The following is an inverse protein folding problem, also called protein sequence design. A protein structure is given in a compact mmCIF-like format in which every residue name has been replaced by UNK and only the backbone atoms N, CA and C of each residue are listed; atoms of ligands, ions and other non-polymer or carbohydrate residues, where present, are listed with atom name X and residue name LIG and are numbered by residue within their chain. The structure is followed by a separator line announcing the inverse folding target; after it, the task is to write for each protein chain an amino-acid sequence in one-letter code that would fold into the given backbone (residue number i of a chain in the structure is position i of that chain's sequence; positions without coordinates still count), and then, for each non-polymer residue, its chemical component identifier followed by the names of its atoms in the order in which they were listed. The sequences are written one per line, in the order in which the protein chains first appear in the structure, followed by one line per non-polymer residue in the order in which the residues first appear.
data_IF_463953680299
#
_entry.id   IF_463953680299
#
_cell.length_a   1.000
_cell.length_b   1.000
_cell.length_c   1.000
_cell.angle_alpha   90.00
_cell.angle_beta   90.00
_cell.angle_gamma   90.00
#
_symmetry.space_group_name_H-M   'P 1'
#
loop_
_entity.id
_entity.type
_entity.pdbx_description
1 polymer ?
#
# COMPACT_ATOMS: atom_id res chain seq x y z
N UNK A 1 24.86 21.89 -1.86
CA UNK A 1 24.75 20.83 -2.42
C UNK A 1 24.03 20.14 -1.00
N UNK A 2 22.51 20.17 -1.14
CA UNK A 2 22.11 19.62 -0.08
C UNK A 2 21.80 18.04 0.30
N UNK A 3 22.22 17.75 1.36
CA UNK A 3 22.09 16.39 1.86
C UNK A 3 20.96 15.52 1.36
N UNK A 4 20.31 15.36 0.61
CA UNK A 4 19.26 14.49 -0.01
C UNK A 4 19.49 13.56 0.77
N UNK A 5 18.95 13.13 1.78
CA UNK A 5 17.94 11.67 1.89
C UNK A 5 19.11 10.55 1.95
N UNK A 6 20.11 9.79 2.48
CA UNK A 6 19.93 8.73 2.79
C UNK A 6 18.80 8.12 3.58
N UNK A 7 17.64 8.06 2.83
CA UNK A 7 16.66 7.47 3.88
C UNK A 7 16.76 6.01 3.46
N UNK A 8 16.52 4.93 4.36
CA UNK A 8 16.85 3.56 3.97
C UNK A 8 15.44 3.25 2.53
N UNK A 9 16.12 2.66 1.36
CA UNK A 9 14.61 1.78 0.88
C UNK A 9 13.87 0.98 1.83
N UNK A 10 12.95 0.79 1.68
CA UNK A 10 12.27 -0.10 1.95
C UNK A 10 11.92 -0.94 0.99
N UNK A 11 11.97 -2.58 1.45
CA UNK A 11 11.34 -3.69 -0.06
C UNK A 11 9.78 -3.94 1.02
N UNK A 12 8.47 -4.24 0.54
CA UNK A 12 7.31 -4.72 0.12
C UNK A 12 6.89 -6.02 -0.01
N UNK A 13 6.60 -7.33 -0.30
CA UNK A 13 6.26 -8.50 -0.91
C UNK A 13 5.00 -7.38 -0.50
N UNK A 14 4.05 -7.41 -1.98
CA UNK A 14 2.73 -7.34 -2.41
C UNK A 14 1.93 -8.53 -2.68
N UNK A 15 0.89 -9.02 -2.26
CA UNK A 15 0.10 -10.14 -2.11
C UNK A 15 -1.64 -9.62 -2.58
N UNK A 16 -1.53 -9.52 -4.39
CA UNK A 16 -2.90 -9.02 -4.50
C UNK A 16 -3.85 -9.29 -3.80
N UNK A 17 -4.97 -8.49 -4.03
CA UNK A 17 -6.32 -8.61 -2.72
C UNK A 17 -6.28 -8.85 -1.71
N UNK A 18 -5.31 -9.23 -0.58
CA UNK A 18 -4.65 -9.75 0.58
C UNK A 18 -3.79 -8.19 0.97
N UNK A 19 -2.76 -7.99 1.09
CA UNK A 19 -2.02 -7.67 1.64
C UNK A 19 -0.55 -6.75 1.20
N UNK A 20 -0.16 -5.94 1.70
CA UNK A 20 1.35 -5.33 1.62
C UNK A 20 2.66 -5.68 3.08
N UNK A 21 3.64 -6.36 2.90
CA UNK A 21 4.24 -7.04 4.09
C UNK A 21 5.63 -7.30 3.70
N UNK A 22 6.38 -7.02 4.62
CA UNK A 22 8.00 -7.08 5.40
C UNK A 22 8.28 -7.91 6.52
N UNK A 23 9.58 -8.36 6.47
CA UNK A 23 9.82 -8.94 7.58
C UNK A 23 9.54 -8.17 9.39
N UNK A 24 9.13 -6.65 8.71
CA UNK A 24 8.96 -6.30 10.77
C UNK A 24 7.21 -5.46 10.38
N UNK A 25 6.37 -5.12 9.00
CA UNK A 25 5.50 -4.71 9.06
C UNK A 25 4.51 -5.70 8.19
N UNK A 26 3.32 -5.92 8.78
CA UNK A 26 2.37 -6.52 7.93
C UNK A 26 1.42 -6.01 7.80
N UNK A 27 0.84 -5.47 6.57
CA UNK A 27 -0.49 -4.35 6.39
C UNK A 27 -1.47 -5.21 5.48
N UNK A 28 -2.53 -5.95 6.49
CA UNK A 28 -3.78 -6.55 5.93
C UNK A 28 -5.19 -6.26 5.54
N UNK A 29 -5.82 -6.09 4.50
CA UNK A 29 -6.64 -5.81 4.09
C UNK A 29 -7.94 -6.30 4.97
N UNK A 30 -9.05 -5.85 5.87
CA UNK A 30 -9.81 -6.00 7.18
C UNK A 30 -8.72 -6.28 8.15
N UNK A 31 -8.22 -5.59 8.23
CA UNK A 31 -6.93 -5.22 10.09
C UNK A 31 -7.88 -4.11 10.33
N UNK A 32 -8.13 -4.16 11.57
CA UNK A 32 -8.69 -3.27 12.16
C UNK A 32 -7.43 -2.03 12.62
N UNK A 33 -8.17 -1.01 12.42
CA UNK A 33 -7.01 0.43 12.42
C UNK A 33 -6.17 0.12 13.98
N UNK A 34 -6.69 -0.22 14.85
CA UNK A 34 -5.30 -0.39 16.34
C UNK A 34 -4.62 -1.40 16.17
N UNK A 35 -4.96 -2.33 15.44
CA UNK A 35 -3.49 -3.46 15.32
C UNK A 35 -2.89 -2.87 14.16
N UNK A 36 -3.65 -2.22 13.06
CA UNK A 36 -2.44 -1.54 12.59
C UNK A 36 -1.16 -0.37 12.75
N UNK A 37 -2.16 0.63 13.50
CA UNK A 37 -1.64 1.40 15.16
C UNK A 37 -0.39 0.49 15.46
N UNK A 38 -1.02 -0.34 16.46
CA UNK A 38 0.71 -1.03 17.00
C UNK A 38 1.46 -1.94 16.09
N UNK A 39 1.38 -2.41 15.13
CA UNK A 39 2.29 -2.53 14.01
C UNK A 39 3.17 -2.01 13.43
N UNK A 40 2.92 -0.47 13.51
CA UNK A 40 3.59 0.76 12.64
C UNK A 40 4.33 1.20 13.92
N UNK A 41 3.93 1.13 15.48
CA UNK A 41 4.58 1.54 16.54
C UNK A 41 5.64 0.48 17.03
N UNK A 42 5.52 -0.75 16.39
CA UNK A 42 6.53 -1.38 17.12
C UNK A 42 7.66 -1.45 15.80
N UNK A 43 7.81 -1.27 14.74
CA UNK A 43 8.44 -0.60 13.66
C UNK A 43 9.05 1.02 13.89
N UNK A 44 8.56 1.44 14.55
CA UNK A 44 8.89 3.15 14.57
C UNK A 44 10.01 3.69 14.58
N UNK A 45 11.62 2.37 14.23
CA UNK A 45 12.48 2.81 13.83
C UNK A 45 13.09 2.97 12.63
N UNK A 46 12.45 2.52 11.50
CA UNK A 46 12.41 1.85 10.21
C UNK A 46 11.37 2.64 9.62
N UNK A 47 9.79 2.87 9.94
CA UNK A 47 8.97 3.80 9.73
C UNK A 47 8.72 5.53 10.51
N UNK A 48 9.15 6.46 9.61
CA UNK A 48 8.98 7.02 10.11
C UNK A 48 7.69 8.11 9.14
N UNK A 49 7.58 9.29 9.89
CA UNK A 49 6.88 10.73 9.34
C UNK A 49 5.30 9.96 9.13
N UNK A 50 4.78 9.37 10.12
CA UNK A 50 3.30 9.01 9.91
C UNK A 50 2.00 9.66 10.67
N UNK A 51 0.85 10.47 9.76
CA UNK A 51 0.01 11.03 9.59
C UNK A 51 -0.88 10.59 9.55
N UNK A 52 -1.90 10.64 10.63
CA UNK A 52 -3.22 10.38 10.53
C UNK A 52 -4.02 11.39 10.74
N UNK A 53 -5.02 11.34 9.20
CA UNK A 53 -6.05 11.86 9.35
C UNK A 53 -7.55 11.58 9.37
N UNK A 54 -8.47 12.34 9.63
CA UNK A 54 -10.12 11.92 10.15
C UNK A 54 -10.67 13.33 10.21
N UNK A 55 -11.95 13.10 9.35
CA UNK A 55 -12.80 14.53 9.64
C UNK A 55 -13.22 14.60 10.83
N UNK A 56 -13.08 15.00 11.92
CA UNK A 56 -13.81 15.30 13.10
C UNK A 56 -15.42 16.39 12.97
N UNK A 57 -15.67 17.00 11.90
CA UNK A 57 -16.94 17.42 11.56
C UNK A 57 -18.13 16.23 11.42
N UNK A 58 -17.23 15.29 10.55
CA UNK A 58 -17.56 13.74 9.73
C UNK A 58 -17.38 12.69 9.90
N UNK A 59 -17.46 12.41 11.34
CA UNK A 59 -16.59 10.84 11.77
C UNK A 59 -17.02 9.72 10.90
N UNK A 60 -17.72 9.85 10.63
CA UNK A 60 -18.63 8.64 9.94
C UNK A 60 -18.69 8.73 8.26
N UNK A 61 -18.63 10.07 8.14
CA UNK A 61 -18.78 10.84 6.84
C UNK A 61 -17.66 10.78 5.50
N UNK A 62 -16.40 10.65 6.17
CA UNK A 62 -14.66 10.43 5.14
C UNK A 62 -14.03 9.13 6.07
N UNK A 63 -13.49 8.54 5.44
CA UNK A 63 -12.53 7.81 5.27
C UNK A 63 -11.19 8.05 6.59
N UNK A 64 -10.98 7.39 7.74
CA UNK A 64 -9.63 7.88 8.31
C UNK A 64 -8.64 7.16 7.34
N UNK A 65 -7.33 8.19 7.45
CA UNK A 65 -6.42 8.02 6.50
C UNK A 65 -5.14 7.22 7.60
N UNK A 66 -4.23 6.91 7.05
CA UNK A 66 -2.79 6.43 7.72
C UNK A 66 -1.97 6.53 6.63
N UNK A 67 -1.18 7.65 6.54
CA UNK A 67 -0.08 7.92 5.61
C UNK A 67 1.05 7.37 6.42
N UNK A 68 2.27 6.91 5.47
CA UNK A 68 3.60 6.58 5.76
C UNK A 68 4.29 7.50 5.04
N UNK A 69 4.59 8.80 4.87
CA UNK A 69 4.96 10.16 4.09
C UNK A 69 6.10 9.67 3.61
N UNK A 70 7.16 9.27 4.11
CA UNK A 70 8.46 8.62 3.68
C UNK A 70 8.09 7.16 2.92
N UNK A 71 7.22 6.72 3.31
CA UNK A 71 7.49 4.98 2.48
C UNK A 71 6.78 5.14 1.17
N UNK A 72 5.86 6.50 1.25
CA UNK A 72 4.73 6.63 -0.43
C UNK A 72 3.80 5.69 0.16
N UNK A 73 3.13 5.25 0.73
CA UNK A 73 2.01 4.24 1.70
C UNK A 73 1.20 5.27 2.55
N UNK A 74 -0.42 5.05 1.52
CA UNK A 74 -1.76 5.07 2.22
C UNK A 74 -2.92 4.41 2.64
N UNK A 75 -2.89 4.00 3.68
CA UNK A 75 -4.56 3.54 4.05
C UNK A 75 -5.25 3.89 4.43
N UNK A 76 -6.04 3.30 4.07
CA UNK A 76 -7.43 4.16 4.18
C UNK A 76 -8.47 3.01 5.00
N UNK A 77 -9.28 3.25 5.66
CA UNK A 77 -9.84 2.96 7.47
C UNK A 77 -11.28 3.08 6.80
N UNK A 78 -12.42 1.86 6.38
CA UNK A 78 -13.45 2.18 6.99
C UNK A 78 -14.08 3.07 8.05
N UNK A 79 -15.05 3.92 7.52
CA UNK A 79 -15.09 5.31 8.58
C UNK A 79 -16.13 4.93 9.59
N UNK A 80 -17.16 3.56 9.66
CA UNK A 80 -17.94 2.94 9.96
C UNK A 80 -17.33 1.76 11.14
N UNK A 81 -16.28 0.96 10.53
CA UNK A 81 -16.32 -0.54 10.67
C UNK A 81 -14.54 -0.27 11.12
N UNK A 82 -13.96 0.89 10.85
CA UNK A 82 -12.61 1.35 11.03
C UNK A 82 -11.46 0.39 10.87
N UNK A 83 -11.89 -0.39 9.63
CA UNK A 83 -11.04 -1.70 9.10
C UNK A 83 -10.08 -1.25 7.85
N UNK A 84 -9.31 -1.79 7.48
CA UNK A 84 -8.23 -1.40 6.36
C UNK A 84 -9.20 -1.55 5.37
N UNK A 85 -9.34 -0.94 4.62
CA UNK A 85 -10.34 -1.35 3.30
C UNK A 85 -9.11 -1.46 2.03
N UNK A 86 -8.30 -0.11 1.90
CA UNK A 86 -7.47 0.15 0.83
C UNK A 86 -5.68 0.24 1.25
N UNK A 87 -4.76 -0.21 0.58
CA UNK A 87 -3.85 0.59 0.80
C UNK A 87 -3.54 0.86 -0.94
N UNK A 88 -3.11 2.06 -0.79
CA UNK A 88 -2.46 3.28 -2.07
C UNK A 88 -0.82 3.38 -1.83
N UNK A 89 -0.18 3.34 -3.06
CA UNK A 89 1.23 3.30 -2.85
C UNK A 89 0.92 4.38 -4.18
N UNK A 90 1.73 6.29 -3.64
CA UNK A 90 1.74 7.10 -4.24
C UNK A 90 3.35 7.79 -4.80
N UNK A 91 3.82 7.40 -4.00
CA UNK A 91 5.21 7.67 -3.81
C UNK A 91 6.32 6.12 -4.09
N UNK A 92 7.18 5.82 -5.13
CA UNK A 92 7.84 4.83 -5.61
C UNK A 92 9.21 5.18 -4.88
N UNK A 93 9.52 6.50 -4.71
CA UNK A 93 11.40 7.02 -4.57
C UNK A 93 11.92 6.53 -3.45
N UNK A 94 11.41 5.56 -2.57
CA UNK A 94 11.70 4.77 -1.33
C UNK A 94 11.70 3.11 -1.18
N UNK A 95 10.91 2.66 -2.25
CA UNK A 95 10.24 1.73 -1.96
C UNK A 95 10.41 0.48 -3.07
N UNK A 96 11.00 -0.86 -2.49
CA UNK A 96 10.89 -1.87 -3.49
C UNK A 96 9.48 -2.57 -3.76
N UNK A 97 9.27 -2.94 -4.32
CA UNK A 97 8.17 -3.84 -4.31
C UNK A 97 8.46 -4.99 -5.17
N UNK A 98 7.63 -6.12 -4.85
CA UNK A 98 8.03 -7.37 -5.38
C UNK A 98 6.41 -8.43 -4.76
N UNK A 99 6.60 -9.47 -5.71
CA UNK A 99 5.65 -10.40 -5.48
C UNK A 99 6.39 -11.89 -6.11
N UNK A 100 6.26 -12.55 -5.38
CA UNK A 100 6.86 -14.33 -5.18
C UNK A 100 8.19 -14.45 -5.86
N UNK A 101 8.72 -13.71 -5.66
CA UNK A 101 10.59 -13.22 -5.73
C UNK A 101 10.84 -12.41 -7.17
N UNK A 102 9.46 -11.80 -7.44
CA UNK A 102 9.98 -10.98 -8.88
C UNK A 102 9.39 -9.63 -8.48
N UNK A 103 10.59 -8.82 -8.45
CA UNK A 103 10.55 -7.03 -8.08
C UNK A 103 10.20 -6.83 -9.54
N UNK A 104 9.11 -5.84 -9.23
CA UNK A 104 8.29 -5.44 -10.65
C UNK A 104 8.14 -3.46 -10.12
N UNK A 105 8.85 -2.94 -8.69
CA UNK A 105 8.42 -1.65 -8.73
C UNK A 105 10.49 -1.70 -7.77
N UNK A 106 11.16 -0.84 -8.38
CA UNK A 106 12.35 -0.41 -7.52
C UNK A 106 12.43 1.26 -7.49
N UNK A 107 13.00 2.28 -6.88
CA UNK A 107 13.36 3.41 -7.07
C UNK A 107 13.78 4.22 -8.21
N UNK A 108 14.72 3.69 -9.10
CA UNK A 108 15.06 3.39 -10.33
C UNK A 108 14.21 3.22 -10.84
N UNK A 109 13.63 2.01 -11.36
CA UNK A 109 12.55 1.54 -12.13
C UNK A 109 11.15 1.71 -11.56
N UNK A 110 10.27 2.55 -11.26
CA UNK A 110 8.97 2.79 -10.21
C UNK A 110 8.19 1.66 -12.06
N UNK A 111 6.69 0.57 -11.29
CA UNK A 111 6.26 0.09 -11.57
C UNK A 111 5.17 1.05 -12.29
N UNK A 112 5.32 0.22 -13.67
CA UNK A 112 3.94 0.97 -14.75
C UNK A 112 3.12 -0.27 -14.85
N UNK A 113 2.02 0.00 -15.86
CA UNK A 113 0.57 -1.01 -16.07
C UNK A 113 0.90 -2.37 -16.34
N UNK A 114 2.26 -2.30 -17.49
CA UNK A 114 2.71 -3.36 -17.99
C UNK A 114 3.56 -4.12 -17.07
N UNK A 115 4.49 -4.01 -16.49
CA UNK A 115 4.69 -4.38 -15.08
C UNK A 115 4.25 -5.34 -14.33
N UNK A 116 3.12 -4.05 -13.83
CA UNK A 116 1.93 -4.87 -13.08
C UNK A 116 0.86 -6.10 -13.67
N UNK A 117 0.77 -5.65 -14.75
CA UNK A 117 -0.19 -7.20 -15.60
C UNK A 117 0.68 -8.45 -15.41
N UNK A 118 2.02 -8.05 -16.14
CA UNK A 118 3.03 -9.06 -16.09
C UNK A 118 2.77 -10.32 -15.14
N UNK A 119 3.66 -8.90 -13.90
CA UNK A 119 3.82 -9.57 -12.27
C UNK A 119 2.75 -10.51 -12.11
N UNK A 120 1.79 -10.26 -11.99
CA UNK A 120 0.25 -10.71 -11.26
C UNK A 120 -0.75 -11.60 -12.18
N UNK A 121 -0.10 -11.37 -13.48
CA UNK A 121 -1.07 -11.84 -14.37
C UNK A 121 -2.72 -11.55 -14.40
N UNK A 122 -2.91 -10.70 -14.80
CA UNK A 122 -4.43 -9.86 -14.66
C UNK A 122 -5.29 -10.56 -16.30
N UNK A 123 -6.14 -11.29 -15.23
CA UNK A 123 -7.03 -12.75 -15.93
C UNK A 123 -8.17 -11.37 -16.45
N UNK A 124 -8.53 -10.74 -16.19
CA UNK A 124 -9.52 -9.19 -16.55
C UNK A 124 -8.98 -8.21 -17.14
N UNK A 125 -8.85 -7.84 -18.43
CA UNK A 125 -8.43 -7.01 -19.16
C UNK A 125 -8.93 -5.11 -17.72
N UNK A 126 -7.87 -4.67 -18.14
CA UNK A 126 -8.13 -3.11 -16.86
C UNK A 126 -8.94 -2.39 -17.13
N UNK A 127 -9.40 -2.03 -16.67
CA UNK A 127 -10.91 -1.13 -17.27
C UNK A 127 -10.49 0.71 -16.26
N UNK A 128 -10.66 1.60 -17.74
CA UNK A 128 -10.37 2.82 -17.39
C UNK A 128 -11.40 3.46 -16.76
N UNK A 129 -11.50 4.09 -15.16
CA UNK A 129 -12.51 4.69 -14.70
C UNK A 129 -12.12 6.24 -15.27
N UNK A 130 -12.85 6.77 -15.90
CA UNK A 130 -12.81 8.54 -16.48
C UNK A 130 -12.93 9.27 -15.85
N UNK A 131 -13.84 9.05 -14.57
CA UNK A 131 -14.42 9.88 -13.38
C UNK A 131 -12.99 9.99 -12.45
N UNK A 132 -12.13 9.08 -11.97
CA UNK A 132 -11.82 8.53 -11.41
C UNK A 132 -10.27 9.20 -12.08
N UNK A 133 -9.93 9.12 -13.27
CA UNK A 133 -9.12 9.41 -13.91
C UNK A 133 -8.00 8.29 -13.66
N UNK A 134 -8.32 6.84 -12.90
CA UNK A 134 -7.54 5.47 -12.72
C UNK A 134 -7.86 4.49 -13.40
N UNK A 135 -6.72 3.74 -13.54
CA UNK A 135 -7.09 2.46 -14.17
C UNK A 135 -6.68 1.28 -13.50
N UNK A 136 -7.80 0.76 -13.71
CA UNK A 136 -8.55 -0.44 -12.63
C UNK A 136 -8.16 -1.80 -13.14
N UNK A 137 -7.20 -2.62 -12.46
CA UNK A 137 -6.85 -3.80 -12.86
C UNK A 137 -7.74 -4.96 -11.66
N UNK A 138 -8.11 -5.96 -12.32
CA UNK A 138 -9.00 -6.73 -10.63
C UNK A 138 -8.25 -8.46 -10.80
N UNK A 139 -7.81 -8.94 -10.16
CA UNK A 139 -6.76 -9.92 -10.14
C UNK A 139 -7.56 -11.42 -9.41
N UNK A 140 -8.35 -12.07 -9.93
CA UNK A 140 -9.08 -13.40 -8.87
C UNK A 140 -7.94 -13.30 -8.44
N UNK A 141 -7.72 -13.86 -7.08
CA UNK A 141 -6.88 -14.59 -6.19
C UNK A 141 -7.09 -16.44 -6.99
N UNK A 142 -5.55 -16.94 -7.23
CA UNK A 142 -5.35 -18.06 -7.24
C UNK A 142 -4.74 -18.79 -6.55
N UNK A 143 -4.81 -18.40 -5.32
CA UNK A 143 -4.15 -19.31 -3.93
C UNK A 143 -5.59 -19.91 -3.44
N UNK A 144 -4.82 -21.54 -4.03
CA UNK A 144 -4.88 -22.84 -3.43
C UNK A 144 -3.69 -23.57 -3.99
N UNK A 145 -3.11 -23.66 -2.86
CA UNK A 145 -1.97 -24.93 -2.73
C UNK A 145 -2.56 -25.56 -1.27
N UNK A 146 -3.03 -26.22 -1.59
CA UNK A 146 -2.86 -27.33 0.33
C UNK A 146 -1.86 -27.62 0.43
#
# INVERSE_FOLDING_TARGET
MSSSDLRPIVSFEVVPEHCIRNDQLELILGTPINQVINGIQNVYRTIKNVELTYCTKEPFGRDITITLQNNGIRMYFDSHSQVLRMIELFDFSHVTLHYCHNVFSSPEEPADVGKVEKCFGATVPGVYDEKQQKYIMNWRGKFSRR
#
